data_IF_760197816075
#
_entry.id   IF_760197816075
#
_cell.length_a   1.000
_cell.length_b   1.000
_cell.length_c   1.000
_cell.angle_alpha   90.00
_cell.angle_beta   90.00
_cell.angle_gamma   90.00
#
_symmetry.space_group_name_H-M   'P 1'
#
loop_
_entity.id
_entity.type
_entity.pdbx_description
1 polymer ?
#
# COMPACT_ATOMS: atom_id res chain seq x y z
N UNK A 1 -40.05 27.31 -20.42
CA UNK A 1 -39.00 27.87 -21.11
C UNK A 1 -39.14 29.13 -21.67
N UNK A 2 -38.24 30.26 -21.27
CA UNK A 2 -38.70 31.34 -22.55
C UNK A 2 -37.66 31.41 -23.43
N UNK A 3 -38.30 32.06 -24.79
CA UNK A 3 -37.39 31.64 -26.00
C UNK A 3 -37.17 33.02 -26.11
N UNK A 4 -35.50 32.99 -25.94
CA UNK A 4 -34.55 33.94 -26.03
C UNK A 4 -34.72 34.86 -27.94
N UNK A 5 -35.23 35.83 -28.03
CA UNK A 5 -35.15 36.49 -29.29
C UNK A 5 -33.63 36.35 -29.65
N UNK A 6 -33.70 35.86 -30.84
CA UNK A 6 -32.76 35.54 -32.34
C UNK A 6 -32.21 36.34 -32.09
N UNK A 7 -32.65 37.79 -32.27
CA UNK A 7 -31.98 39.02 -32.61
C UNK A 7 -30.78 39.40 -31.22
N UNK A 8 -31.64 39.07 -30.17
CA UNK A 8 -30.46 39.46 -28.48
C UNK A 8 -28.92 38.85 -29.07
N UNK A 9 -29.19 37.28 -29.53
CA UNK A 9 -28.05 37.03 -29.55
C UNK A 9 -27.28 37.30 -30.85
N UNK A 10 -27.87 37.84 -31.69
CA UNK A 10 -27.33 38.35 -32.92
C UNK A 10 -26.03 39.36 -32.75
N UNK A 11 -26.66 40.45 -31.92
CA UNK A 11 -26.04 41.87 -30.89
C UNK A 11 -25.06 41.78 -30.27
N UNK A 12 -25.23 40.33 -29.60
CA UNK A 12 -24.26 39.92 -28.61
C UNK A 12 -23.22 39.76 -29.37
N UNK A 13 -22.91 38.81 -29.72
CA UNK A 13 -22.06 38.03 -30.58
C UNK A 13 -21.61 39.48 -31.69
N UNK A 14 -22.40 40.14 -32.22
CA UNK A 14 -21.42 41.35 -33.31
C UNK A 14 -20.78 41.79 -31.87
N UNK A 15 -21.54 42.57 -30.63
CA UNK A 15 -20.74 43.47 -29.53
C UNK A 15 -19.18 42.36 -28.84
N UNK A 16 -19.41 41.04 -28.74
CA UNK A 16 -18.53 40.12 -28.69
C UNK A 16 -17.46 40.08 -29.80
N UNK A 17 -17.14 40.06 -31.04
CA UNK A 17 -16.55 39.76 -32.10
C UNK A 17 -15.03 40.33 -32.18
N UNK A 18 -15.51 42.00 -31.84
CA UNK A 18 -13.81 42.70 -31.65
C UNK A 18 -13.06 41.67 -30.22
N UNK A 19 -13.86 41.57 -29.48
CA UNK A 19 -13.01 40.61 -27.85
C UNK A 19 -12.61 38.79 -28.81
N UNK A 20 -13.60 38.42 -29.63
CA UNK A 20 -13.24 37.21 -29.68
C UNK A 20 -12.08 37.18 -31.24
N UNK A 21 -12.48 38.13 -31.94
CA UNK A 21 -10.78 38.47 -32.83
C UNK A 21 -9.55 39.24 -32.06
N UNK A 22 -9.58 39.52 -31.42
CA UNK A 22 -8.30 40.21 -30.50
C UNK A 22 -7.99 38.76 -29.66
N UNK A 23 -8.92 37.97 -29.35
CA UNK A 23 -8.40 36.58 -28.40
C UNK A 23 -7.85 35.67 -28.90
N UNK A 24 -8.37 35.68 -30.67
CA UNK A 24 -8.05 34.55 -31.98
C UNK A 24 -6.64 35.35 -32.44
N UNK A 25 -6.53 36.55 -31.97
CA UNK A 25 -5.03 36.68 -32.38
C UNK A 25 -4.06 36.94 -31.71
N UNK A 26 -4.00 36.58 -30.83
CA UNK A 26 -2.99 36.54 -28.92
C UNK A 26 -3.16 35.06 -29.13
N UNK A 27 -3.64 33.89 -29.56
CA UNK A 27 -3.44 32.66 -29.08
C UNK A 27 -1.99 32.32 -29.68
N UNK A 28 -1.92 32.44 -30.78
CA UNK A 28 -0.82 31.86 -31.79
C UNK A 28 0.89 32.69 -30.65
N UNK A 29 0.68 33.24 -30.18
CA UNK A 29 1.70 34.02 -29.24
C UNK A 29 1.44 33.75 -27.56
N UNK A 30 0.59 33.28 -27.28
CA UNK A 30 0.57 32.31 -25.77
C UNK A 30 0.74 31.03 -26.30
N UNK A 31 0.83 31.01 -27.15
CA UNK A 31 0.37 28.93 -27.53
C UNK A 31 2.54 29.04 -28.07
N UNK A 32 3.34 29.44 -27.35
CA UNK A 32 4.51 28.97 -27.42
C UNK A 32 5.15 27.58 -27.26
N UNK A 33 4.77 26.58 -28.09
CA UNK A 33 4.95 25.47 -28.32
C UNK A 33 6.20 25.29 -27.24
N UNK A 34 5.71 24.37 -26.33
CA UNK A 34 6.91 23.69 -25.50
C UNK A 34 7.81 22.94 -26.18
N UNK A 35 9.18 23.21 -26.01
CA UNK A 35 10.11 22.30 -26.75
C UNK A 35 10.04 20.59 -26.51
N UNK A 36 9.98 20.10 -27.47
CA UNK A 36 9.86 18.65 -26.94
C UNK A 36 11.37 17.92 -26.28
N UNK A 37 11.06 17.59 -25.31
CA UNK A 37 12.17 17.33 -24.59
C UNK A 37 12.69 15.74 -25.68
N UNK A 38 11.72 15.15 -26.03
CA UNK A 38 12.20 14.03 -27.19
C UNK A 38 12.03 13.95 -28.13
N UNK A 39 12.54 13.00 -28.63
CA UNK A 39 12.76 12.95 -30.39
C UNK A 39 10.97 12.15 -30.53
N UNK A 40 10.20 13.11 -31.02
CA UNK A 40 8.94 12.62 -31.68
C UNK A 40 8.67 11.04 -32.06
N UNK A 41 9.08 10.43 -32.67
CA UNK A 41 9.73 9.01 -33.19
C UNK A 41 9.88 8.29 -31.70
N UNK A 42 10.24 8.50 -30.90
CA UNK A 42 10.77 7.99 -29.73
C UNK A 42 9.60 8.16 -28.97
N UNK A 43 9.10 9.26 -28.90
CA UNK A 43 7.49 9.46 -27.98
C UNK A 43 6.58 8.68 -28.26
N UNK A 44 6.59 8.35 -29.54
CA UNK A 44 5.53 7.62 -30.17
C UNK A 44 5.63 5.91 -29.72
N UNK A 45 6.78 5.06 -30.01
CA UNK A 45 7.68 4.12 -29.75
C UNK A 45 7.32 3.59 -28.34
N UNK A 46 7.60 4.71 -27.36
CA UNK A 46 7.01 4.64 -25.88
C UNK A 46 5.52 4.62 -25.73
N UNK A 47 4.70 5.38 -26.28
CA UNK A 47 3.43 4.85 -26.03
C UNK A 47 2.77 3.76 -26.43
N UNK A 48 3.32 3.35 -28.04
CA UNK A 48 3.11 2.20 -28.42
C UNK A 48 3.66 1.06 -27.67
N UNK A 49 4.71 0.82 -27.02
CA UNK A 49 5.13 0.13 -26.05
C UNK A 49 4.39 0.07 -24.69
N UNK A 50 4.01 1.14 -24.07
CA UNK A 50 3.00 1.34 -22.90
C UNK A 50 1.73 0.51 -22.86
N UNK A 51 1.49 1.26 -23.93
CA UNK A 51 0.15 0.08 -24.03
C UNK A 51 0.32 -1.11 -24.74
N UNK A 52 0.96 -1.51 -25.09
CA UNK A 52 1.42 -3.47 -25.82
C UNK A 52 1.25 -3.61 -24.18
N UNK A 53 2.05 -2.75 -23.30
CA UNK A 53 2.19 -3.71 -21.77
C UNK A 53 1.02 -3.60 -21.31
N UNK A 54 0.28 -2.85 -21.36
CA UNK A 54 -0.86 -2.50 -20.14
C UNK A 54 -1.82 -3.72 -21.22
N UNK A 55 -1.78 -4.22 -22.50
CA UNK A 55 -2.85 -5.54 -22.71
C UNK A 55 -1.86 -6.82 -22.20
N UNK A 56 -0.84 -6.67 -22.65
CA UNK A 56 -0.24 -7.78 -22.10
C UNK A 56 -0.34 -8.40 -20.32
N UNK A 57 -1.20 -6.69 -19.90
CA UNK A 57 -1.33 -6.98 -18.29
C UNK A 57 -2.37 -7.32 -17.70
N UNK A 58 -3.35 -7.37 -19.00
CA UNK A 58 -4.72 -7.22 -18.08
C UNK A 58 -5.23 -8.48 -19.14
N UNK A 59 -4.07 -9.46 -19.95
CA UNK A 59 -4.39 -10.59 -20.57
C UNK A 59 -3.10 -11.26 -19.75
N UNK A 60 -2.48 -11.07 -18.80
CA UNK A 60 -1.40 -11.76 -17.80
C UNK A 60 -1.82 -13.51 -17.47
N UNK A 61 -3.28 -13.93 -17.53
CA UNK A 61 -3.84 -14.93 -16.89
C UNK A 61 -4.24 -15.89 -18.30
N UNK A 62 -4.22 -15.62 -19.14
CA UNK A 62 -4.13 -16.14 -20.20
C UNK A 62 -3.17 -16.37 -21.77
N UNK A 63 -1.92 -15.71 -21.49
CA UNK A 63 -0.53 -15.35 -21.92
C UNK A 63 0.16 -14.93 -21.22
N UNK A 64 1.90 -15.87 -21.11
CA UNK A 64 2.88 -15.17 -20.75
C UNK A 64 3.94 -14.12 -21.65
N UNK A 65 2.97 -13.21 -21.81
CA UNK A 65 3.40 -12.27 -22.75
C UNK A 65 3.90 -10.76 -21.90
N UNK A 66 4.02 -10.63 -20.07
CA UNK A 66 4.11 -9.57 -19.38
C UNK A 66 5.56 -9.28 -19.50
N UNK A 67 6.60 -10.35 -19.27
CA UNK A 67 7.68 -9.95 -19.26
C UNK A 67 8.39 -9.78 -20.58
N UNK A 68 8.19 -10.20 -21.80
CA UNK A 68 8.39 -9.49 -22.96
C UNK A 68 8.18 -8.17 -23.56
N UNK A 69 6.93 -7.82 -23.40
CA UNK A 69 5.78 -6.28 -22.90
C UNK A 69 7.32 -5.40 -22.26
N UNK A 70 7.47 -5.73 -21.04
CA UNK A 70 8.16 -4.99 -20.08
C UNK A 70 9.59 -5.06 -20.63
N UNK A 71 10.59 -5.66 -20.96
CA UNK A 71 11.41 -5.41 -22.09
C UNK A 71 11.63 -4.63 -23.11
N UNK A 72 10.30 -5.19 -24.13
CA UNK A 72 10.50 -3.62 -24.84
C UNK A 72 10.52 -2.69 -24.63
N UNK A 73 9.82 -1.88 -23.37
CA UNK A 73 9.46 -1.00 -23.29
C UNK A 73 11.18 -0.11 -22.64
N UNK A 74 11.61 -1.29 -22.08
CA UNK A 74 12.67 -1.27 -20.64
C UNK A 74 13.94 -0.56 -22.36
N UNK A 75 13.92 -1.19 -23.20
CA UNK A 75 14.74 -1.13 -24.54
C UNK A 75 14.62 0.37 -24.96
N UNK A 76 13.45 0.86 -25.02
CA UNK A 76 13.15 2.01 -25.64
C UNK A 76 13.96 3.11 -24.13
N UNK A 77 13.69 3.06 -22.72
CA UNK A 77 13.79 3.56 -22.25
C UNK A 77 15.46 3.57 -22.25
N UNK A 78 16.45 2.69 -22.20
CA UNK A 78 17.67 3.07 -22.68
C UNK A 78 17.51 4.37 -23.44
N UNK A 79 17.42 4.09 -24.84
CA UNK A 79 17.57 5.03 -25.88
C UNK A 79 17.35 6.70 -25.77
N UNK A 80 16.41 6.45 -24.36
CA UNK A 80 16.14 7.77 -24.17
C UNK A 80 16.68 8.68 -22.78
N UNK A 81 18.43 8.06 -22.99
CA UNK A 81 19.47 8.74 -22.38
C UNK A 81 18.64 9.27 -20.50
N UNK A 82 17.69 9.22 -20.40
CA UNK A 82 16.91 9.70 -19.17
C UNK A 82 17.17 9.04 -18.01
N UNK A 83 17.51 9.42 -16.89
CA UNK A 83 17.75 8.60 -15.79
C UNK A 83 16.22 8.36 -15.39
N UNK A 84 15.35 9.28 -15.26
CA UNK A 84 13.91 8.78 -14.86
C UNK A 84 13.64 7.47 -15.76
N UNK A 85 13.73 7.33 -16.83
CA UNK A 85 13.24 6.27 -17.87
C UNK A 85 13.72 4.98 -17.30
N UNK A 86 15.40 5.18 -17.57
CA UNK A 86 16.06 4.07 -16.98
C UNK A 86 15.67 4.00 -16.02
N UNK A 87 15.42 4.33 -14.91
CA UNK A 87 15.59 3.97 -13.50
C UNK A 87 13.79 2.88 -13.51
N UNK A 88 12.71 3.38 -14.27
CA UNK A 88 11.46 3.41 -14.01
C UNK A 88 11.73 1.46 -14.47
N UNK A 89 12.20 1.48 -15.48
CA UNK A 89 12.52 0.41 -16.60
C UNK A 89 13.63 -0.86 -15.98
N UNK A 90 14.19 -0.25 -15.27
CA UNK A 90 15.18 -1.18 -14.44
C UNK A 90 14.17 -1.52 -13.29
N UNK A 91 13.00 -1.05 -12.58
CA UNK A 91 12.28 -1.28 -11.54
C UNK A 91 11.51 -2.17 -11.87
N UNK A 92 10.65 -2.10 -13.20
CA UNK A 92 9.75 -3.16 -13.79
C UNK A 92 10.47 -4.58 -14.11
N UNK A 93 11.31 -4.30 -14.65
CA UNK A 93 12.14 -5.32 -14.55
C UNK A 93 12.65 -6.13 -13.43
N UNK A 94 12.87 -5.84 -12.56
CA UNK A 94 12.64 -5.99 -11.33
C UNK A 94 11.88 -6.91 -10.92
N UNK A 95 10.76 -6.11 -10.67
CA UNK A 95 9.97 -6.58 -10.75
C UNK A 95 9.11 -7.63 -11.49
N UNK A 96 9.20 -7.67 -12.89
CA UNK A 96 8.86 -8.77 -13.77
C UNK A 96 9.92 -10.09 -12.85
N UNK A 97 10.75 -10.47 -12.59
CA UNK A 97 11.43 -11.04 -11.84
C UNK A 97 10.66 -12.02 -11.12
N UNK A 98 10.40 -11.22 -10.05
CA UNK A 98 9.47 -11.10 -8.88
C UNK A 98 7.67 -11.71 -8.93
N UNK A 99 7.38 -11.33 -10.33
CA UNK A 99 5.83 -12.15 -10.88
C UNK A 99 6.28 -13.27 -10.94
N UNK A 100 6.88 -14.03 -11.65
CA UNK A 100 7.18 -15.49 -12.21
C UNK A 100 7.89 -16.00 -10.72
N UNK A 101 7.76 -16.03 -9.51
CA UNK A 101 7.91 -16.43 -8.51
C UNK A 101 6.23 -17.12 -7.86
N UNK A 102 6.46 -18.44 -7.32
CA UNK A 102 5.40 -19.28 -7.50
C UNK A 102 4.20 -18.66 -6.60
N UNK A 103 4.31 -17.40 -6.08
CA UNK A 103 3.10 -16.27 -5.59
C UNK A 103 3.77 -14.87 -5.35
N UNK A 104 3.13 -14.13 -6.62
CA UNK A 104 3.65 -13.00 -6.56
C UNK A 104 2.30 -12.07 -5.28
N UNK A 105 3.24 -11.35 -4.47
CA UNK A 105 2.02 -10.59 -3.19
C UNK A 105 1.18 -10.00 -4.20
N UNK A 106 -0.04 -9.89 -3.50
CA UNK A 106 -0.54 -8.84 -3.82
C UNK A 106 0.02 -6.86 -3.17
N UNK A 107 0.76 -6.29 -2.78
CA UNK A 107 1.31 -5.48 -3.06
C UNK A 107 2.20 -5.08 -4.01
N UNK A 108 3.31 -6.30 -4.78
CA UNK A 108 3.58 -6.40 -6.07
C UNK A 108 2.85 -6.11 -7.21
N UNK A 109 1.43 -6.97 -7.00
CA UNK A 109 0.43 -6.89 -8.31
C UNK A 109 -0.05 -5.43 -8.65
N UNK A 110 -0.18 -5.00 -6.83
CA UNK A 110 -0.78 -3.44 -7.31
C UNK A 110 0.08 -2.14 -7.73
N UNK A 111 1.54 -2.72 -7.23
CA UNK A 111 2.71 -1.53 -7.73
C UNK A 111 2.85 -1.63 -9.45
N UNK A 112 2.78 -2.70 -9.68
CA UNK A 112 2.91 -2.82 -11.06
C UNK A 112 1.36 -2.41 -12.04
N UNK A 113 0.41 -2.59 -11.50
CA UNK A 113 -1.31 -2.61 -11.91
C UNK A 113 -0.71 -0.85 -12.03
N UNK A 114 -0.67 -0.20 -11.25
CA UNK A 114 -0.47 1.55 -11.01
C UNK A 114 0.74 1.81 -11.75
N UNK A 115 1.47 1.16 -11.96
CA UNK A 115 2.95 1.48 -12.71
C UNK A 115 2.16 1.79 -14.43
N UNK A 116 1.85 0.77 -14.71
CA UNK A 116 1.37 0.26 -16.21
C UNK A 116 0.24 1.30 -16.34
N UNK A 117 -0.76 1.76 -15.73
CA UNK A 117 -2.04 2.55 -15.40
C UNK A 117 -0.84 3.71 -16.08
N UNK A 118 -0.49 4.38 -15.29
CA UNK A 118 0.01 5.41 -15.36
C UNK A 118 1.20 5.47 -16.73
N UNK A 119 1.24 4.70 -17.25
CA UNK A 119 2.15 4.82 -18.28
C UNK A 119 1.09 4.43 -19.87
N UNK A 120 -0.31 4.36 -19.49
CA UNK A 120 -0.98 4.27 -20.64
C UNK A 120 -1.34 5.44 -20.96
N UNK A 121 -0.76 6.35 -21.08
CA UNK A 121 -0.61 8.11 -20.94
C UNK A 121 -0.71 8.37 -22.57
N UNK A 122 -1.47 8.82 -23.07
CA UNK A 122 -1.61 9.85 -24.56
C UNK A 122 0.06 10.52 -24.90
N UNK A 123 0.21 11.30 -23.62
CA UNK A 123 1.26 12.60 -23.91
C UNK A 123 2.50 11.56 -23.63
N UNK A 124 2.68 10.19 -23.24
CA UNK A 124 3.58 9.19 -23.22
C UNK A 124 4.86 10.10 -21.81
N UNK A 125 6.22 10.19 -22.55
CA UNK A 125 7.43 10.70 -21.87
C UNK A 125 7.32 12.51 -22.34
N UNK A 126 6.58 13.15 -22.68
CA UNK A 126 6.03 13.97 -22.80
C UNK A 126 5.24 14.96 -21.92
N UNK A 127 4.36 13.86 -20.70
CA UNK A 127 3.81 14.05 -19.89
C UNK A 127 4.26 15.33 -19.10
N UNK A 128 3.39 16.22 -18.36
CA UNK A 128 4.32 17.23 -17.44
C UNK A 128 4.97 16.67 -16.32
N UNK A 129 4.61 15.79 -15.83
CA UNK A 129 4.48 15.33 -14.50
C UNK A 129 5.44 13.37 -14.75
N UNK A 130 6.26 13.63 -16.00
CA UNK A 130 6.46 12.54 -16.37
C UNK A 130 7.57 11.99 -15.00
N UNK A 131 8.44 12.78 -14.93
CA UNK A 131 9.93 12.21 -14.09
C UNK A 131 8.96 12.17 -12.68
N UNK A 132 8.15 12.60 -11.88
CA UNK A 132 7.88 12.87 -11.07
C UNK A 132 7.21 11.33 -10.38
N UNK A 133 6.39 10.99 -11.53
CA UNK A 133 5.72 10.05 -11.94
C UNK A 133 6.59 8.62 -12.18
N UNK A 134 7.59 8.71 -12.75
CA UNK A 134 7.90 7.51 -12.99
C UNK A 134 9.55 7.33 -11.64
N UNK A 135 9.71 8.63 -11.03
CA UNK A 135 10.81 8.38 -9.82
C UNK A 135 9.59 7.44 -8.13
N UNK A 136 8.41 8.13 -8.41
CA UNK A 136 7.12 7.33 -7.61
C UNK A 136 7.01 6.18 -7.78
N UNK A 137 6.53 5.72 -8.90
CA UNK A 137 6.57 3.95 -9.38
C UNK A 137 7.80 3.55 -9.02
N UNK A 138 8.74 3.68 -9.75
CA UNK A 138 10.47 3.34 -9.51
C UNK A 138 10.23 2.76 -7.83
N UNK A 139 9.98 3.82 -7.05
CA UNK A 139 10.88 3.46 -5.76
C UNK A 139 9.50 2.46 -5.23
N UNK A 140 8.29 2.75 -5.55
CA UNK A 140 7.61 1.73 -5.26
C UNK A 140 7.68 0.65 -5.75
N UNK A 141 7.98 0.61 -7.37
CA UNK A 141 8.38 -1.27 -7.48
C UNK A 141 9.51 -1.92 -6.53
N UNK A 142 10.67 -0.84 -6.58
CA UNK A 142 11.74 -1.12 -6.06
C UNK A 142 11.62 -1.81 -4.77
N UNK A 143 11.17 -0.79 -3.75
CA UNK A 143 10.47 -1.59 -2.48
C UNK A 143 9.54 -2.90 -2.18
N UNK A 144 8.95 -3.04 -3.61
CA UNK A 144 8.32 -4.60 -3.10
C UNK A 144 9.13 -5.47 -3.96
N UNK A 145 10.21 -5.27 -4.68
CA UNK A 145 11.44 -6.13 -5.20
C UNK A 145 12.71 -6.55 -3.68
N UNK A 146 12.36 -5.52 -2.78
CA UNK A 146 13.15 -5.54 -1.69
C UNK A 146 12.57 -6.43 -0.47
N UNK A 147 11.13 -5.93 -0.65
CA UNK A 147 10.37 -6.53 0.24
C UNK A 147 10.30 -8.22 0.84
N UNK A 148 10.77 -8.89 1.94
CA UNK A 148 10.90 -10.07 2.47
C UNK A 148 8.98 -10.55 2.85
N UNK A 149 8.90 -12.13 2.48
CA UNK A 149 7.35 -12.55 3.30
C UNK A 149 7.11 -11.99 4.84
N UNK A 150 8.35 -11.46 5.29
CA UNK A 150 7.88 -11.30 6.96
C UNK A 150 7.45 -9.85 6.77
N UNK A 151 7.73 -8.77 5.81
CA UNK A 151 7.33 -7.60 5.66
C UNK A 151 5.40 -7.82 5.44
N UNK A 152 4.80 -8.61 5.62
CA UNK A 152 3.37 -9.10 5.30
C UNK A 152 2.80 -8.86 6.56
N UNK A 153 3.30 -8.42 7.94
CA UNK A 153 2.80 -8.27 9.04
C UNK A 153 2.50 -6.71 8.91
N UNK A 154 1.28 -6.57 8.88
CA UNK A 154 0.15 -4.93 9.16
C UNK A 154 1.18 -4.34 10.32
N UNK A 155 1.99 -3.65 10.51
CA UNK A 155 2.34 -3.00 11.74
C UNK A 155 1.47 -2.07 12.29
N UNK A 156 0.41 -1.53 11.59
CA UNK A 156 -1.09 -1.26 12.19
C UNK A 156 -1.92 -2.37 13.30
N UNK A 157 -1.81 -3.47 12.44
CA UNK A 157 -2.28 -4.90 13.51
C UNK A 157 -1.69 -5.16 14.43
N UNK A 158 -0.24 -4.92 14.47
CA UNK A 158 0.75 -5.23 15.15
C UNK A 158 0.40 -4.33 16.73
N UNK A 159 0.40 -2.97 16.13
CA UNK A 159 -0.07 -1.96 17.10
C UNK A 159 -1.28 -2.19 18.11
N UNK A 160 -2.79 -2.68 16.79
CA UNK A 160 -3.95 -2.58 17.82
C UNK A 160 -3.69 -3.72 18.11
N UNK A 161 -3.19 -4.55 18.16
CA UNK A 161 -3.10 -6.04 19.31
C UNK A 161 -2.42 -5.66 20.67
N UNK A 162 -1.39 -4.87 20.38
CA UNK A 162 0.07 -4.75 21.67
C UNK A 162 -1.09 -3.92 22.14
N UNK A 163 -1.54 -2.88 22.12
CA UNK A 163 -2.87 -1.70 22.80
C UNK A 163 -3.81 -2.76 23.48
N UNK A 164 -4.77 -3.56 23.09
CA UNK A 164 -5.83 -4.61 23.43
C UNK A 164 -4.68 -5.28 24.18
N UNK A 165 -3.84 -6.25 23.93
CA UNK A 165 -3.38 -7.13 24.97
C UNK A 165 -2.96 -6.55 26.12
N UNK A 166 -2.32 -5.01 26.04
CA UNK A 166 -2.23 -4.35 27.61
C UNK A 166 -2.94 -4.13 28.23
N UNK A 167 -4.46 -3.84 27.63
CA UNK A 167 -5.75 -3.51 28.20
C UNK A 167 -6.37 -4.69 29.23
N UNK A 168 -5.92 -6.10 27.94
CA UNK A 168 -6.23 -6.84 29.05
C UNK A 168 -5.31 -7.58 30.19
N UNK A 169 -3.62 -7.68 30.18
CA UNK A 169 -3.34 -7.72 31.10
C UNK A 169 -3.49 -7.19 32.15
N UNK A 170 -3.67 -5.29 32.48
CA UNK A 170 -4.00 -4.53 33.08
C UNK A 170 -5.84 -5.04 33.84
N UNK A 171 -6.61 -5.31 32.79
CA UNK A 171 -7.46 -5.71 33.32
C UNK A 171 -7.78 -7.37 34.28
N UNK A 172 -6.67 -8.34 33.93
CA UNK A 172 -6.13 -9.51 34.78
C UNK A 172 -5.82 -8.81 36.14
N UNK A 173 -4.64 -7.94 36.03
CA UNK A 173 -4.18 -7.71 37.20
C UNK A 173 -5.26 -6.77 38.66
N UNK A 174 -6.53 -6.02 37.59
CA UNK A 174 -7.18 -5.86 38.51
C UNK A 174 -8.04 -6.56 38.77
N UNK A 175 -8.44 -7.55 38.51
CA UNK A 175 -8.97 -8.69 38.93
C UNK A 175 -8.78 -9.55 39.38
N UNK A 176 -6.98 -9.77 39.47
CA UNK A 176 -6.26 -10.62 40.39
C UNK A 176 -6.49 -10.03 41.85
N UNK A 177 -6.33 -8.52 42.15
CA UNK A 177 -6.34 -7.15 42.82
C UNK A 177 -7.52 -7.57 43.88
N UNK A 178 -8.88 -7.59 43.39
CA UNK A 178 -9.60 -7.86 43.31
C UNK A 178 -10.12 -8.57 45.04
N UNK A 179 -10.82 -8.06 45.67
CA UNK A 179 -11.23 -9.10 47.08
C UNK A 179 -13.19 -9.27 47.11
N UNK A 180 -12.71 -10.54 47.10
CA UNK A 180 -12.30 -12.18 46.80
C UNK A 180 -11.61 -11.73 45.19
N UNK A 181 -10.26 -12.15 44.95
CA UNK A 181 -9.93 -12.42 43.43
C UNK A 181 -10.94 -13.06 42.29
N UNK A 182 -11.11 -12.52 41.59
CA UNK A 182 -11.86 -12.45 40.60
C UNK A 182 -11.20 -13.66 39.06
N UNK A 183 -11.23 -14.67 40.18
CA UNK A 183 -11.25 -15.66 38.68
C UNK A 183 -11.87 -15.85 38.10
N UNK A 184 -12.92 -15.89 37.38
CA UNK A 184 -13.37 -15.34 35.95
C UNK A 184 -13.46 -14.53 34.97
N UNK A 185 -12.72 -13.51 35.62
CA UNK A 185 -12.88 -12.29 34.96
C UNK A 185 -11.29 -12.67 34.49
N UNK A 186 -10.16 -12.72 35.14
CA UNK A 186 -9.12 -13.85 34.97
C UNK A 186 -9.14 -14.63 33.92
N UNK A 187 -9.63 -15.25 33.84
CA UNK A 187 -9.78 -16.64 32.53
C UNK A 187 -10.61 -16.40 31.50
N UNK A 188 -11.25 -15.79 31.76
CA UNK A 188 -11.80 -14.43 30.59
C UNK A 188 -10.78 -13.94 29.60
N UNK A 189 -10.19 -13.13 30.62
CA UNK A 189 -9.35 -12.18 29.64
C UNK A 189 -7.65 -12.95 29.25
N UNK A 190 -7.40 -13.90 29.76
CA UNK A 190 -6.73 -14.74 29.13
C UNK A 190 -6.77 -15.76 28.09
N UNK A 191 -8.31 -15.75 27.95
CA UNK A 191 -8.53 -16.46 26.95
C UNK A 191 -8.76 -15.49 25.71
N UNK A 192 -9.40 -14.90 26.24
CA UNK A 192 -9.37 -13.82 24.89
C UNK A 192 -8.10 -13.18 24.04
N UNK A 193 -6.94 -13.26 24.96
CA UNK A 193 -5.47 -13.40 24.43
C UNK A 193 -5.31 -13.86 23.83
N UNK A 194 -5.38 -15.35 23.72
CA UNK A 194 -5.07 -16.77 23.64
C UNK A 194 -5.42 -16.56 21.86
N UNK A 195 -6.97 -16.06 21.74
CA UNK A 195 -7.61 -16.72 20.53
C UNK A 195 -7.17 -15.53 19.68
N UNK A 196 -6.89 -14.12 20.17
CA UNK A 196 -6.29 -13.20 19.58
C UNK A 196 -4.83 -13.25 18.90
N UNK A 197 -3.74 -14.11 19.85
CA UNK A 197 -2.35 -14.26 19.55
C UNK A 197 -2.54 -15.32 18.20
N UNK A 198 -3.43 -16.29 18.39
CA UNK A 198 -4.00 -17.35 17.71
C UNK A 198 -4.49 -16.57 16.27
N UNK A 199 -4.96 -16.09 16.21
CA UNK A 199 -5.46 -15.06 14.81
C UNK A 199 -4.70 -14.65 14.02
N UNK A 200 -3.64 -13.87 14.84
CA UNK A 200 -2.57 -12.79 14.71
C UNK A 200 -0.86 -14.16 14.19
N UNK A 201 -1.01 -15.23 14.33
CA UNK A 201 0.17 -16.34 14.87
C UNK A 201 0.78 -15.79 15.04
N UNK A 202 0.97 -15.33 16.40
CA UNK A 202 1.91 -14.50 17.34
C UNK A 202 1.68 -15.83 18.35
N UNK A 203 2.56 -16.95 17.49
CA UNK A 203 2.58 -18.16 18.83
C UNK A 203 3.49 -18.13 20.31
N UNK A 204 4.25 -17.37 20.07
CA UNK A 204 5.25 -17.39 21.56
C UNK A 204 4.35 -16.66 22.34
N UNK A 205 3.13 -15.88 22.11
CA UNK A 205 2.68 -14.84 22.78
C UNK A 205 1.13 -15.70 23.35
N UNK A 206 0.72 -16.60 22.23
CA UNK A 206 -0.22 -17.90 22.20
C UNK A 206 0.16 -18.72 23.29
N UNK A 207 1.56 -19.05 23.24
CA UNK A 207 1.95 -20.10 24.14
C UNK A 207 1.80 -19.76 25.64
N UNK A 208 2.85 -18.45 26.09
CA UNK A 208 2.61 -18.24 27.41
C UNK A 208 0.62 -17.69 27.53
N UNK A 209 0.41 -17.21 27.01
CA UNK A 209 -1.32 -16.81 27.64
C UNK A 209 -2.18 -18.11 27.61
N UNK A 210 -1.97 -18.95 26.96
CA UNK A 210 -2.05 -20.55 26.79
C UNK A 210 -1.87 -21.15 28.81
N UNK A 211 -0.38 -21.18 28.89
CA UNK A 211 0.05 -21.58 29.77
C UNK A 211 -0.20 -20.80 31.31
N UNK A 212 -0.58 -19.45 31.04
CA UNK A 212 -1.81 -18.65 31.74
C UNK A 212 -2.63 -19.33 32.39
N UNK A 213 -3.52 -19.18 31.12
CA UNK A 213 -4.95 -19.31 31.67
C UNK A 213 -4.78 -21.27 32.57
N UNK A 214 -4.16 -22.27 31.78
CA UNK A 214 -3.48 -23.04 32.53
C UNK A 214 -3.78 -22.83 34.12
N UNK A 215 -2.89 -22.01 34.25
CA UNK A 215 -2.51 -22.38 35.79
C UNK A 215 -3.66 -21.51 36.65
N UNK A 216 -4.30 -20.46 35.93
CA UNK A 216 -5.44 -19.94 36.75
C UNK A 216 -6.81 -20.87 36.83
N UNK A 217 -6.73 -21.67 36.31
CA UNK A 217 -7.86 -22.92 35.97
C UNK A 217 -7.55 -23.84 36.86
N UNK A 218 -6.20 -24.45 37.27
CA UNK A 218 -5.71 -25.55 38.14
C UNK A 218 -5.92 -24.22 39.89
N UNK A 219 -5.43 -22.92 39.83
CA UNK A 219 -5.40 -22.70 41.05
C UNK A 219 -6.49 -21.51 41.31
N UNK A 220 -7.55 -21.34 40.79
CA UNK A 220 -8.79 -20.55 40.80
C UNK A 220 -9.57 -21.24 42.35
N UNK A 221 -9.53 -22.10 42.90
CA UNK A 221 -9.55 -21.81 44.30
C UNK A 221 -8.78 -21.43 45.16
N UNK A 222 -7.54 -21.16 45.14
CA UNK A 222 -6.31 -21.00 46.10
C UNK A 222 -6.01 -19.58 45.43
N UNK A 223 -6.24 -18.54 44.99
CA UNK A 223 -6.06 -17.26 44.45
C UNK A 223 -6.03 -16.22 45.53
N UNK A 224 -6.43 -16.76 46.70
CA UNK A 224 -6.14 -15.85 47.89
C UNK A 224 -4.85 -15.94 48.58
N UNK A 225 -4.19 -17.07 48.20
CA UNK A 225 -2.45 -17.57 48.49
C UNK A 225 -1.48 -16.41 47.98
N UNK A 226 -0.74 -15.86 48.87
CA UNK A 226 0.26 -14.71 48.34
C UNK A 226 1.48 -15.66 47.42
N UNK A 227 1.24 -16.68 47.06
CA UNK A 227 2.19 -17.63 46.25
C UNK A 227 2.11 -18.03 45.15
N UNK A 228 0.24 -18.18 44.88
CA UNK A 228 -0.31 -18.45 43.47
C UNK A 228 -0.32 -16.79 43.02
N UNK A 229 -0.60 -16.00 43.53
CA UNK A 229 -1.11 -14.23 43.30
C UNK A 229 0.29 -13.92 42.84
N UNK A 230 1.54 -13.95 43.30
CA UNK A 230 2.90 -13.32 42.81
C UNK A 230 3.33 -14.80 41.67
N UNK A 231 2.52 -16.17 41.39
CA UNK A 231 3.13 -16.62 40.44
C UNK A 231 2.68 -16.16 39.04
N UNK A 232 1.09 -15.89 39.36
CA UNK A 232 0.40 -15.42 38.00
C UNK A 232 0.86 -13.99 37.83
N UNK A 233 1.22 -13.12 38.87
CA UNK A 233 1.91 -11.89 38.58
C UNK A 233 2.68 -11.76 37.64
N UNK A 234 3.66 -12.87 38.16
CA UNK A 234 4.71 -13.20 37.32
C UNK A 234 4.94 -13.45 36.04
N UNK A 235 4.04 -14.35 35.63
CA UNK A 235 3.44 -14.48 34.24
C UNK A 235 3.08 -13.27 33.71
N UNK A 236 1.94 -12.88 34.04
CA UNK A 236 1.60 -11.54 33.35
C UNK A 236 2.53 -10.76 33.12
N UNK A 237 3.65 -10.27 33.84
CA UNK A 237 4.93 -9.88 33.86
C UNK A 237 5.73 -10.43 32.51
N UNK A 238 5.73 -11.82 32.57
CA UNK A 238 6.78 -12.39 31.07
C UNK A 238 6.06 -11.82 30.13
N UNK A 239 4.27 -11.79 30.07
CA UNK A 239 3.61 -11.56 28.80
C UNK A 239 3.36 -10.17 28.34
N UNK A 240 3.83 -9.25 29.64
CA UNK A 240 4.13 -8.01 28.70
C UNK A 240 5.23 -7.72 27.93
N UNK A 241 6.64 -8.42 28.68
CA UNK A 241 7.89 -8.00 28.21
C UNK A 241 7.82 -8.56 26.82
N UNK A 242 7.10 -9.55 26.29
CA UNK A 242 6.84 -10.55 24.96
C UNK A 242 6.22 -9.51 24.09
N UNK A 243 5.35 -8.80 24.99
CA UNK A 243 4.10 -8.15 24.09
C UNK A 243 5.02 -6.97 23.37
N UNK A 244 5.81 -6.26 24.16
CA UNK A 244 7.31 -5.57 23.72
C UNK A 244 7.84 -5.25 22.94
N UNK A 245 8.32 -6.70 22.92
CA UNK A 245 9.43 -7.60 21.62
C UNK A 245 8.45 -6.70 20.58
N UNK A 246 7.33 -6.99 20.44
CA UNK A 246 6.54 -7.03 18.92
C UNK A 246 6.71 -5.30 18.04
N UNK A 247 6.77 -4.46 19.05
CA UNK A 247 7.02 -3.32 18.92
C UNK A 247 8.59 -2.45 18.18
N UNK A 248 9.59 -3.79 18.23
CA UNK A 248 10.65 -3.60 17.72
C UNK A 248 10.86 -4.08 16.06
#
# INVERSE_FOLDING_TARGET
MADIPEHELEETRAALAPTLEATAAILPWVRTPRKARFDPKLNTRWIAASRHLATAWSERHAADNVRPAIFSLYAIAIETADADCLRLGEALACAADRLEETSPTPRLIAAITACIECLDDAAGLEHTAFGERASHFAKRLEACATATTSDERSAILDQLFVNEASEQIQLMRDALAALPPDAYALSVEARKLTDQAELLELWGVMHLARHLTGLIGQQAGNLEDGAVRASIEQRLGELGAALACIRG
#
